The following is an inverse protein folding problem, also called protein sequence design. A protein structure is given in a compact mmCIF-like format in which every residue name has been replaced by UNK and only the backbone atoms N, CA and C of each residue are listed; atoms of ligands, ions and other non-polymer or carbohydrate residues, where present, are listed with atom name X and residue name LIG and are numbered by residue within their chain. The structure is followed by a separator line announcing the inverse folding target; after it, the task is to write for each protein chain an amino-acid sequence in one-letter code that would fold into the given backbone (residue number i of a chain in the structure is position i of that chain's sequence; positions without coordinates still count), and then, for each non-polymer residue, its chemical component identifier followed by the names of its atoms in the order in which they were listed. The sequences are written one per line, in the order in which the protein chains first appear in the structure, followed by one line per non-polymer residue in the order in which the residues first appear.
data_IF_222415393956
#
_entry.id   IF_222415393956
#
_cell.length_a   1.000
_cell.length_b   1.000
_cell.length_c   1.000
_cell.angle_alpha   90.00
_cell.angle_beta   90.00
_cell.angle_gamma   90.00
#
_symmetry.space_group_name_H-M   'P 1'
#
loop_
_entity.id
_entity.type
_entity.pdbx_description
1 polymer ?
#
# COMPACT_ATOMS: atom_id res chain seq x y z
N UNK A 1 -18.05 -49.32 -7.54
CA UNK A 1 -18.43 -48.27 -6.58
C UNK A 1 -17.33 -47.15 -6.21
N UNK A 2 -17.07 -46.53 -6.96
CA UNK A 2 -15.79 -45.59 -7.59
C UNK A 2 -16.39 -44.71 -7.78
N UNK A 3 -16.37 -43.82 -6.47
CA UNK A 3 -16.14 -41.95 -6.56
C UNK A 3 -15.55 -41.80 -5.30
N UNK A 4 -14.23 -40.82 -5.23
CA UNK A 4 -13.62 -40.34 -5.08
C UNK A 4 -12.23 -40.11 -4.70
N UNK A 5 -11.89 -39.40 -5.84
CA UNK A 5 -10.37 -38.67 -5.93
C UNK A 5 -10.51 -37.45 -6.86
N UNK A 6 -11.07 -36.67 -6.63
CA UNK A 6 -10.83 -35.67 -6.90
C UNK A 6 -11.35 -34.37 -5.99
N UNK A 7 -10.28 -33.79 -5.16
CA UNK A 7 -10.85 -32.26 -4.52
C UNK A 7 -9.55 -31.85 -4.27
N UNK A 8 -7.88 -32.73 -4.02
CA UNK A 8 -6.78 -32.11 -3.45
C UNK A 8 -6.15 -31.06 -4.46
N UNK A 9 -6.47 -31.03 -5.76
CA UNK A 9 -5.34 -30.24 -6.67
C UNK A 9 -5.51 -28.96 -6.91
N UNK A 10 -7.08 -28.38 -6.52
CA UNK A 10 -7.28 -27.11 -6.54
C UNK A 10 -6.40 -25.92 -5.15
N UNK A 11 -6.59 -26.52 -4.22
CA UNK A 11 -6.37 -25.67 -3.13
C UNK A 11 -5.01 -25.40 -2.77
N UNK A 12 -4.16 -26.84 -3.27
CA UNK A 12 -2.77 -26.60 -3.57
C UNK A 12 -2.19 -25.52 -4.14
N UNK A 13 -2.33 -25.17 -5.38
CA UNK A 13 -2.60 -24.37 -6.10
C UNK A 13 -2.54 -22.55 -5.50
N UNK A 14 -3.65 -22.69 -5.01
CA UNK A 14 -4.40 -21.14 -4.66
C UNK A 14 -3.27 -20.87 -3.49
N UNK A 15 -2.99 -21.89 -2.53
CA UNK A 15 -2.06 -21.57 -1.31
C UNK A 15 -0.68 -21.02 -2.16
N UNK A 16 -0.36 -22.10 -2.77
CA UNK A 16 1.06 -21.94 -3.58
C UNK A 16 1.26 -20.64 -3.77
N UNK A 17 -0.14 -20.49 -5.22
CA UNK A 17 0.37 -18.92 -5.42
C UNK A 17 -0.22 -17.56 -4.67
N UNK A 18 -0.63 -17.84 -3.75
CA UNK A 18 -0.58 -16.92 -2.41
C UNK A 18 0.88 -16.60 -2.04
N UNK A 19 1.54 -17.32 -1.51
CA UNK A 19 3.08 -18.33 -0.90
C UNK A 19 3.70 -16.94 -1.81
N UNK A 20 3.49 -17.47 -3.04
CA UNK A 20 4.40 -17.06 -4.10
C UNK A 20 4.51 -15.39 -4.08
N UNK A 21 3.19 -14.45 -4.15
CA UNK A 21 2.68 -13.85 -4.20
C UNK A 21 3.44 -12.75 -3.08
N UNK A 22 3.01 -12.57 -1.52
CA UNK A 22 3.98 -12.73 -0.33
C UNK A 22 5.30 -12.53 -0.82
N UNK A 23 5.78 -13.52 -1.06
CA UNK A 23 7.05 -13.42 -1.25
C UNK A 23 7.77 -12.29 -2.03
N UNK A 24 7.27 -12.00 -3.08
CA UNK A 24 7.42 -11.00 -4.19
C UNK A 24 7.14 -9.87 -3.44
N UNK A 25 6.39 -9.76 -2.86
CA UNK A 25 5.99 -8.25 -2.05
C UNK A 25 7.20 -8.16 -1.20
N UNK A 26 7.20 -9.00 -0.29
CA UNK A 26 8.37 -9.21 0.34
C UNK A 26 9.76 -8.35 0.52
N UNK A 27 10.15 -9.26 -0.69
CA UNK A 27 11.22 -8.69 -1.68
C UNK A 27 11.41 -7.49 -2.43
N UNK A 28 9.97 -6.99 -3.19
CA UNK A 28 10.13 -6.37 -4.07
C UNK A 28 10.34 -4.44 -2.87
N UNK A 29 11.33 -3.50 -4.00
CA UNK A 29 10.81 -2.35 -3.06
C UNK A 29 10.02 -1.14 -3.47
N UNK A 30 8.77 -1.79 -3.37
CA UNK A 30 7.65 -1.22 -3.92
C UNK A 30 6.91 -1.40 -2.73
N UNK A 31 6.22 -0.67 -1.82
CA UNK A 31 5.22 -0.35 -0.96
C UNK A 31 3.58 -0.85 -1.29
N UNK A 32 2.81 -1.82 -1.33
CA UNK A 32 1.88 -2.17 -1.79
C UNK A 32 0.41 -1.03 -0.59
N UNK A 33 -0.26 -0.54 -1.06
CA UNK A 33 -1.49 -0.27 -0.40
C UNK A 33 -2.26 0.06 -0.74
N UNK A 34 -3.72 -0.09 0.20
CA UNK A 34 -5.65 0.09 -0.64
C UNK A 34 -6.24 1.16 0.59
N UNK A 35 -7.14 2.03 0.16
CA UNK A 35 -7.37 2.54 0.66
C UNK A 35 -8.96 2.27 0.53
N UNK A 36 -10.02 2.88 1.24
CA UNK A 36 -11.09 3.14 1.03
C UNK A 36 -11.38 4.45 0.47
N UNK A 37 -12.28 4.49 -0.63
CA UNK A 37 -13.01 5.41 -1.47
C UNK A 37 -13.73 5.90 -0.38
N UNK A 38 -14.49 6.92 -0.38
CA UNK A 38 -15.10 8.14 0.26
C UNK A 38 -14.92 9.38 0.31
N UNK A 39 -16.10 10.13 0.74
CA UNK A 39 -16.58 11.75 0.48
C UNK A 39 -15.77 11.93 1.71
N UNK A 40 -16.55 11.64 2.53
CA UNK A 40 -15.66 12.04 3.52
C UNK A 40 -14.53 11.85 4.13
N UNK A 41 -13.17 12.74 4.16
CA UNK A 41 -12.23 12.48 4.86
C UNK A 41 -12.05 11.65 6.06
N UNK A 42 -12.85 11.43 6.87
CA UNK A 42 -12.45 10.54 8.16
C UNK A 42 -12.93 8.98 7.64
N UNK A 43 -14.03 8.55 6.41
CA UNK A 43 -14.00 6.91 6.05
C UNK A 43 -12.68 6.73 5.53
N UNK A 44 -12.07 7.22 4.44
CA UNK A 44 -10.80 6.66 3.59
C UNK A 44 -9.90 6.14 4.27
N UNK A 45 -10.58 5.33 5.00
CA UNK A 45 -9.56 4.37 6.07
C UNK A 45 -8.71 3.59 4.95
N UNK A 46 -7.43 3.01 5.53
CA UNK A 46 -6.65 2.13 4.74
C UNK A 46 -6.83 0.45 5.33
N UNK A 47 -6.98 -0.13 4.28
CA UNK A 47 -7.59 -1.49 4.54
C UNK A 47 -6.54 -2.64 4.20
N UNK A 48 -5.52 -2.43 3.54
CA UNK A 48 -4.08 -2.61 3.41
C UNK A 48 -2.56 -1.82 3.56
N UNK A 49 -1.65 -2.46 3.72
CA UNK A 49 -0.64 -1.90 3.63
C UNK A 49 0.32 -3.15 3.50
N UNK A 50 1.46 -3.39 2.67
CA UNK A 50 2.10 -4.62 2.57
C UNK A 50 3.22 -4.48 3.74
N UNK A 51 3.35 -5.21 4.18
CA UNK A 51 4.42 -5.79 5.32
C UNK A 51 5.74 -5.25 5.67
N UNK A 52 6.43 -5.20 3.93
CA UNK A 52 7.96 -4.67 3.63
C UNK A 52 7.67 -3.33 3.80
N UNK A 53 6.88 -2.39 4.57
CA UNK A 53 7.04 -1.01 5.03
C UNK A 53 7.79 -0.85 5.71
N UNK A 54 8.63 -2.16 6.68
CA UNK A 54 9.00 -1.95 7.48
C UNK A 54 10.90 -1.81 7.33
N UNK A 55 11.06 -1.35 6.07
CA UNK A 55 11.99 -0.85 5.24
C UNK A 55 12.40 0.26 5.65
N UNK A 56 11.10 1.09 6.04
CA UNK A 56 11.21 2.62 6.15
C UNK A 56 10.93 2.52 7.66
N UNK A 57 10.89 1.94 8.32
CA UNK A 57 10.80 1.66 9.99
C UNK A 57 9.62 1.79 10.57
N UNK A 58 8.82 1.67 9.68
CA UNK A 58 7.41 2.05 10.05
C UNK A 58 6.58 0.46 9.98
N UNK A 59 5.71 0.05 10.77
CA UNK A 59 4.37 -1.44 11.02
C UNK A 59 3.74 -0.69 10.16
N UNK A 60 3.04 -1.81 9.63
CA UNK A 60 1.94 -1.64 8.59
C UNK A 60 0.34 -1.49 9.69
N UNK A 61 0.36 -1.69 10.83
CA UNK A 61 -0.35 -1.46 11.84
C UNK A 61 -0.96 -0.60 12.54
N UNK A 62 0.55 0.52 11.82
CA UNK A 62 0.37 2.13 12.48
C UNK A 62 -0.30 3.07 11.22
N UNK A 63 -0.61 2.43 10.22
CA UNK A 63 -1.18 2.90 8.93
C UNK A 63 -2.59 2.31 9.27
N UNK A 64 -2.92 1.29 9.55
CA UNK A 64 -4.15 0.46 9.80
C UNK A 64 -5.33 0.87 10.98
N UNK A 65 -4.46 1.08 12.08
CA UNK A 65 -4.91 1.50 12.95
C UNK A 65 -5.26 3.31 13.12
N UNK A 66 -4.64 4.01 11.95
CA UNK A 66 -4.99 5.74 11.52
C UNK A 66 -3.78 6.25 12.84
N UNK A 67 -2.92 5.90 12.99
CA UNK A 67 -1.75 6.04 14.04
C UNK A 67 -0.45 7.13 13.37
N UNK A 68 -0.62 6.52 12.06
CA UNK A 68 0.01 7.67 11.00
C UNK A 68 -0.60 7.52 9.79
N UNK A 69 -0.77 8.69 8.75
CA UNK A 69 -1.21 8.41 7.74
C UNK A 69 -0.14 8.70 6.47
N UNK A 70 0.26 8.36 5.57
CA UNK A 70 0.76 8.39 4.66
C UNK A 70 1.12 10.18 4.78
N UNK A 71 0.43 10.77 4.20
CA UNK A 71 1.10 12.08 4.37
C UNK A 71 1.69 12.85 5.31
N UNK A 72 1.80 12.08 6.54
CA UNK A 72 2.47 12.59 7.68
C UNK A 72 4.01 12.14 7.50
N UNK A 73 4.17 11.34 6.77
CA UNK A 73 5.82 10.69 6.54
C UNK A 73 6.17 11.89 5.20
N UNK A 74 5.37 12.23 4.48
CA UNK A 74 6.09 12.98 3.38
C UNK A 74 6.65 14.22 3.67
N UNK A 75 8.02 14.73 2.70
CA UNK A 75 8.96 15.23 3.27
C UNK A 75 7.73 16.36 3.18
N UNK A 76 7.92 17.42 4.49
CA UNK A 76 7.81 18.56 4.43
C UNK A 76 7.65 19.32 3.04
N UNK A 77 8.58 19.93 2.61
CA UNK A 77 9.28 20.47 1.33
C UNK A 77 7.76 20.36 -0.05
N UNK A 78 7.50 18.80 0.25
CA UNK A 78 7.16 18.43 -1.33
C UNK A 78 5.16 18.27 -1.04
N UNK A 79 4.84 18.09 0.57
CA UNK A 79 3.34 18.17 1.22
C UNK A 79 2.14 19.14 0.19
N UNK A 80 2.87 20.27 0.25
CA UNK A 80 1.61 21.17 -1.04
C UNK A 80 1.59 20.53 -2.21
N UNK A 81 3.12 20.12 -2.70
CA UNK A 81 2.76 20.06 -4.27
C UNK A 81 2.35 19.06 -4.49
N UNK A 82 2.61 17.59 -4.01
CA UNK A 82 1.54 16.30 -3.72
C UNK A 82 0.06 16.43 -3.63
N UNK A 83 -0.19 17.36 -2.63
CA UNK A 83 -1.46 17.60 -2.21
C UNK A 83 -2.18 18.12 -3.15
N UNK A 84 -1.51 19.09 -4.20
CA UNK A 84 -1.96 20.13 -5.36
C UNK A 84 -2.44 19.00 -6.77
N UNK A 85 -1.52 17.82 -6.67
CA UNK A 85 -1.86 17.02 -7.84
C UNK A 85 -2.91 16.40 -7.90
N UNK A 86 -2.61 15.68 -6.64
CA UNK A 86 -4.27 14.56 -6.21
C UNK A 86 -5.40 15.21 -6.05
N UNK A 87 -5.61 16.32 -5.65
CA UNK A 87 -6.66 17.27 -6.16
C UNK A 87 -6.74 17.28 -7.64
N UNK A 88 -5.48 17.87 -8.67
CA UNK A 88 -5.96 17.72 -9.85
C UNK A 88 -6.27 16.73 -10.46
N UNK A 89 -5.67 15.65 -10.17
CA UNK A 89 -6.43 14.04 -10.48
C UNK A 89 -7.69 13.66 -10.38
N UNK A 90 -8.08 13.86 -8.92
CA UNK A 90 -9.60 13.74 -8.81
C UNK A 90 -10.52 14.86 -9.53
N UNK A 91 -10.37 15.87 -9.67
CA UNK A 91 -11.04 17.03 -10.67
C UNK A 91 -10.98 16.70 -12.07
N UNK A 92 -9.86 16.07 -12.73
CA UNK A 92 -9.99 15.79 -13.99
C UNK A 92 -10.64 13.98 -14.07
N UNK A 93 -10.86 13.64 -13.11
CA UNK A 93 -11.17 12.08 -12.89
C UNK A 93 -10.65 11.04 -13.45
N UNK A 94 -8.96 11.43 -13.09
CA UNK A 94 -7.47 10.47 -13.80
C UNK A 94 -7.69 9.50 -12.81
N UNK A 95 -7.98 8.15 -13.02
CA UNK A 95 -7.77 7.06 -12.18
C UNK A 95 -6.63 6.28 -12.03
N UNK A 96 -5.49 6.86 -12.61
CA UNK A 96 -3.84 6.27 -12.30
C UNK A 96 -3.16 7.33 -12.97
N UNK A 97 -1.99 7.40 -11.90
CA UNK A 97 -1.33 8.57 -11.94
C UNK A 97 0.04 8.19 -10.98
N UNK A 98 1.26 8.67 -11.44
CA UNK A 98 2.55 8.52 -11.08
C UNK A 98 3.09 10.02 -10.26
N UNK A 99 3.27 9.31 -8.99
CA UNK A 99 4.08 10.91 -8.15
C UNK A 99 5.47 10.76 -7.61
N UNK A 100 6.47 11.33 -8.20
CA UNK A 100 7.84 11.42 -7.62
C UNK A 100 8.27 12.29 -6.23
N UNK A 101 8.03 12.10 -5.54
CA UNK A 101 8.15 12.73 -3.94
C UNK A 101 9.31 12.14 -3.00
N UNK A 102 9.12 12.83 -2.03
CA UNK A 102 10.29 12.77 -0.55
C UNK A 102 9.63 12.13 0.29
N UNK A 103 9.37 10.91 1.23
CA UNK A 103 9.25 10.65 2.34
C UNK A 103 10.37 10.34 3.64
N UNK A 104 9.60 10.57 4.68
CA UNK A 104 10.82 10.58 5.71
C UNK A 104 10.66 9.28 6.20
N UNK A 105 11.76 8.33 6.56
CA UNK A 105 11.95 7.24 7.36
C UNK A 105 11.41 7.17 8.65
N UNK A 106 10.69 6.44 9.38
CA UNK A 106 11.20 6.29 11.18
C UNK A 106 12.29 7.18 11.79
N UNK A 107 13.49 6.86 10.94
CA UNK A 107 14.71 7.18 11.65
C UNK A 107 15.35 8.48 10.83
N UNK A 108 14.01 8.96 10.67
CA UNK A 108 14.34 10.48 9.63
C UNK A 108 15.62 10.45 8.44
N UNK A 109 15.57 9.09 7.76
CA UNK A 109 16.31 9.40 6.01
C UNK A 109 15.36 10.07 5.49
N UNK A 110 15.70 10.65 4.58
CA UNK A 110 14.89 11.35 3.28
C UNK A 110 15.14 10.25 2.15
N UNK A 111 13.71 9.47 1.63
CA UNK A 111 14.08 8.66 0.46
C UNK A 111 13.12 9.29 -0.55
N UNK A 112 13.52 9.14 -1.81
CA UNK A 112 12.97 9.25 -2.89
C UNK A 112 11.63 7.82 -3.08
N UNK A 113 10.66 7.87 -3.53
CA UNK A 113 9.27 6.77 -4.11
C UNK A 113 8.66 7.70 -5.28
N UNK A 114 7.82 6.95 -6.26
CA UNK A 114 7.73 7.19 -6.78
C UNK A 114 6.51 6.21 -6.90
#
# INVERSE_FOLDING_TARGET
MNRHLQNNNGENKGTQALQLAELIIDNSPAILFRRLAADDPKQRKMVYVSPNISRFGYQAEDFLNDTIMFRDIVYPGDSKRTLKEIKKFVEKNIETYTQIYRIITRSGEVRWVE
#
